data_IF_632146517841
#
_entry.id   IF_632146517841
#
_cell.length_a   1.000
_cell.length_b   1.000
_cell.length_c   1.000
_cell.angle_alpha   90.00
_cell.angle_beta   90.00
_cell.angle_gamma   90.00
#
_symmetry.space_group_name_H-M   'P 1'
#
loop_
_entity.id
_entity.type
_entity.pdbx_description
1 polymer ?
#
# COMPACT_ATOMS: atom_id res chain seq x y z
N UNK A 1 -39.37 18.75 -11.50
CA UNK A 1 -38.62 17.38 -11.33
C UNK A 1 -39.34 16.93 -9.92
N UNK A 2 -39.72 15.55 -9.74
CA UNK A 2 -40.52 15.40 -8.64
C UNK A 2 -39.96 14.65 -8.15
N UNK A 3 -39.35 14.61 -6.68
CA UNK A 3 -38.35 14.05 -5.59
C UNK A 3 -39.40 13.09 -5.10
N UNK A 4 -38.85 11.62 -5.06
CA UNK A 4 -40.03 10.58 -3.98
C UNK A 4 -39.26 10.46 -3.12
N UNK A 5 -39.64 10.30 -1.74
CA UNK A 5 -39.04 9.99 -0.23
C UNK A 5 -39.10 8.50 -0.04
N UNK A 6 -38.69 7.83 0.37
CA UNK A 6 -38.88 6.80 0.67
C UNK A 6 -37.89 6.17 1.92
N UNK A 7 -37.88 5.13 2.75
CA UNK A 7 -37.28 4.64 3.70
C UNK A 7 -36.98 3.14 3.66
N UNK A 8 -35.54 2.20 3.21
CA UNK A 8 -35.05 1.70 2.89
C UNK A 8 -34.11 1.06 4.09
N UNK A 9 -34.26 0.03 4.15
CA UNK A 9 -33.22 -0.37 5.78
C UNK A 9 -33.16 0.40 6.73
N UNK A 10 -34.25 1.24 7.11
CA UNK A 10 -34.05 2.29 7.91
C UNK A 10 -33.47 3.62 7.69
N UNK A 11 -32.86 3.94 6.47
CA UNK A 11 -32.12 4.94 5.95
C UNK A 11 -33.39 5.64 5.24
N UNK A 12 -33.13 6.77 5.30
CA UNK A 12 -34.55 7.93 4.42
C UNK A 12 -33.21 7.95 3.10
N UNK A 13 -34.01 7.73 1.89
CA UNK A 13 -33.26 7.67 0.58
C UNK A 13 -34.73 8.36 -0.39
N UNK A 14 -34.15 8.90 -0.83
CA UNK A 14 -34.68 9.88 -2.14
C UNK A 14 -34.75 9.17 -3.77
N UNK A 15 -35.57 9.51 -4.60
CA UNK A 15 -35.42 8.88 -6.08
C UNK A 15 -36.06 10.38 -6.40
N UNK A 16 -35.46 10.65 -8.07
CA UNK A 16 -35.77 11.60 -8.63
C UNK A 16 -35.49 11.43 -9.79
N UNK A 17 -36.59 11.86 -10.92
CA UNK A 17 -36.51 11.61 -12.54
C UNK A 17 -35.39 12.82 -12.96
N UNK A 18 -34.50 12.78 -14.05
CA UNK A 18 -33.85 13.52 -14.32
C UNK A 18 -33.36 13.19 -15.81
N UNK A 19 -33.75 13.88 -17.08
CA UNK A 19 -33.61 13.67 -18.24
C UNK A 19 -33.63 11.86 -19.05
N UNK A 20 -34.80 11.67 -17.99
CA UNK A 20 -34.99 10.11 -18.29
C UNK A 20 -34.30 8.97 -17.57
N UNK A 21 -33.32 9.58 -16.63
CA UNK A 21 -32.74 8.87 -15.61
C UNK A 21 -33.22 8.36 -14.14
N UNK A 22 -32.99 7.76 -13.52
CA UNK A 22 -33.20 7.47 -11.98
C UNK A 22 -32.40 7.69 -11.29
N UNK A 23 -32.13 8.78 -10.64
CA UNK A 23 -30.73 9.34 -9.50
C UNK A 23 -31.66 9.00 -8.24
N UNK A 24 -31.14 8.26 -7.65
CA UNK A 24 -31.34 7.56 -6.37
C UNK A 24 -29.81 8.05 -5.24
N UNK A 25 -30.18 8.66 -3.78
CA UNK A 25 -29.45 9.07 -2.99
C UNK A 25 -30.21 8.85 -1.80
N UNK A 26 -29.23 8.20 -0.83
CA UNK A 26 -29.52 7.96 0.54
C UNK A 26 -28.83 8.96 1.67
N UNK A 27 -29.55 9.45 2.69
CA UNK A 27 -28.80 10.05 3.76
C UNK A 27 -28.38 9.10 5.33
N UNK A 28 -28.07 7.89 4.47
CA UNK A 28 -26.98 6.83 5.55
C UNK A 28 -26.10 7.01 5.79
N UNK A 29 -25.44 7.42 4.99
CA UNK A 29 -23.91 7.40 4.74
C UNK A 29 -23.18 8.91 4.41
N UNK A 30 -23.32 9.99 5.11
CA UNK A 30 -22.76 11.07 4.80
C UNK A 30 -21.41 11.13 5.03
N UNK A 31 -20.65 11.84 4.57
CA UNK A 31 -19.29 11.69 4.35
C UNK A 31 -18.87 12.14 6.31
N UNK A 32 -19.52 13.38 6.65
CA UNK A 32 -18.96 13.63 7.70
C UNK A 32 -19.59 12.24 9.30
N UNK A 33 -20.54 11.75 8.74
CA UNK A 33 -20.84 10.90 9.52
C UNK A 33 -20.02 9.45 9.19
N UNK A 34 -19.70 9.22 7.78
CA UNK A 34 -18.36 8.05 7.62
C UNK A 34 -17.13 8.50 8.49
N UNK A 35 -16.95 9.82 8.70
CA UNK A 35 -15.68 10.28 8.83
C UNK A 35 -15.60 10.76 10.16
N UNK A 36 -17.12 10.52 11.13
CA UNK A 36 -17.19 10.88 12.07
C UNK A 36 -16.55 12.66 13.02
N UNK A 37 -16.99 13.21 11.55
CA UNK A 37 -16.68 14.94 11.79
C UNK A 37 -16.22 15.38 13.18
N UNK A 38 -17.84 15.60 13.82
CA UNK A 38 -18.16 15.66 14.83
C UNK A 38 -17.10 15.34 16.18
N UNK A 39 -17.12 13.96 16.30
CA UNK A 39 -16.22 13.10 17.49
C UNK A 39 -14.95 13.74 17.30
N UNK A 40 -14.20 13.82 15.84
CA UNK A 40 -12.77 14.28 15.44
C UNK A 40 -12.62 15.87 16.27
N UNK A 41 -14.03 16.97 15.57
CA UNK A 41 -13.84 18.06 16.03
C UNK A 41 -13.75 18.54 17.43
N UNK A 42 -14.49 18.05 18.35
CA UNK A 42 -14.83 17.70 19.72
C UNK A 42 -13.33 17.62 20.51
N UNK A 43 -12.49 16.80 19.68
CA UNK A 43 -11.10 16.04 20.46
C UNK A 43 -10.63 17.17 20.52
N UNK A 44 -10.34 18.61 19.68
CA UNK A 44 -9.33 19.74 19.71
C UNK A 44 -9.94 20.52 21.23
N UNK A 45 -9.73 20.42 22.78
CA UNK A 45 -9.98 21.33 23.80
C UNK A 45 -8.73 21.53 24.08
N UNK A 46 -8.45 23.53 23.85
CA UNK A 46 -7.49 24.17 24.70
C UNK A 46 -7.44 24.15 26.37
N UNK A 47 -6.11 23.89 26.66
CA UNK A 47 -6.16 24.29 28.73
C UNK A 47 -5.64 25.67 28.50
N UNK A 48 -5.45 26.89 27.91
CA UNK A 48 -4.99 27.59 27.90
C UNK A 48 -5.86 28.78 26.84
N UNK A 49 -5.85 30.57 27.08
CA UNK A 49 -6.11 31.27 25.95
C UNK A 49 -4.71 31.42 24.76
N UNK A 50 -3.87 31.01 25.22
CA UNK A 50 -2.30 31.11 24.00
C UNK A 50 -3.65 30.97 22.55
N UNK A 51 -2.99 31.40 21.78
CA UNK A 51 -3.76 31.60 20.33
C UNK A 51 -3.43 30.63 19.21
N UNK A 52 -1.64 29.92 19.50
CA UNK A 52 -0.94 29.04 18.74
C UNK A 52 -0.94 27.75 19.23
N UNK A 53 -2.45 27.20 20.63
CA UNK A 53 -2.34 26.08 21.15
C UNK A 53 -2.96 25.28 19.89
N UNK A 54 -4.26 26.10 19.37
CA UNK A 54 -5.26 25.23 18.62
C UNK A 54 -4.43 24.78 17.67
N UNK A 55 -3.34 25.45 16.54
CA UNK A 55 -2.70 25.00 15.67
C UNK A 55 -1.42 23.90 16.00
N UNK A 56 -1.62 23.68 17.59
CA UNK A 56 -0.38 23.04 18.33
C UNK A 56 -1.60 21.84 18.20
N UNK A 57 -2.50 21.38 18.76
CA UNK A 57 -3.32 20.12 18.73
C UNK A 57 -3.95 19.81 17.06
N UNK A 58 -4.07 20.71 16.29
CA UNK A 58 -4.73 19.99 15.04
C UNK A 58 -3.21 19.31 14.59
N UNK A 59 -1.73 19.98 14.99
CA UNK A 59 -0.43 19.63 14.55
C UNK A 59 -0.25 17.96 14.47
N UNK A 60 -0.42 17.77 16.13
CA UNK A 60 -0.35 16.83 17.01
C UNK A 60 -1.06 15.70 17.03
N UNK A 61 -2.05 16.23 16.26
CA UNK A 61 -3.56 15.08 16.79
C UNK A 61 -3.21 14.41 14.89
N UNK A 62 -2.74 15.29 14.23
CA UNK A 62 -2.69 14.55 12.54
C UNK A 62 -1.67 13.58 12.50
N UNK A 63 -0.47 14.34 12.97
CA UNK A 63 1.23 13.49 13.32
C UNK A 63 0.23 12.00 13.91
N UNK A 64 -0.30 12.09 14.68
CA UNK A 64 -0.47 10.80 15.68
C UNK A 64 -1.94 9.43 14.62
N UNK A 65 -2.16 10.58 14.02
CA UNK A 65 -3.18 9.90 12.87
C UNK A 65 -2.61 8.95 11.41
N UNK A 66 -1.49 10.25 11.00
CA UNK A 66 -0.22 9.51 9.92
C UNK A 66 0.37 8.75 10.61
N UNK A 67 1.01 8.44 11.73
CA UNK A 67 1.68 7.53 12.69
C UNK A 67 0.88 5.95 12.84
N UNK A 68 -0.64 6.03 13.12
CA UNK A 68 -1.26 4.87 13.32
C UNK A 68 -1.68 4.65 11.83
N UNK A 69 -2.12 4.92 10.50
CA UNK A 69 -2.39 5.31 9.69
C UNK A 69 -0.39 4.16 8.42
N UNK A 70 0.27 4.72 8.88
CA UNK A 70 1.64 3.93 8.71
C UNK A 70 2.15 2.23 9.18
N UNK A 71 1.23 2.66 10.47
CA UNK A 71 1.68 1.51 11.53
C UNK A 71 -0.03 0.44 10.86
N UNK A 72 -0.96 0.72 10.33
CA UNK A 72 -2.00 -0.16 9.65
C UNK A 72 -1.14 -0.40 8.30
N UNK A 73 -0.64 0.07 7.36
CA UNK A 73 -0.02 -0.34 5.84
C UNK A 73 1.07 -1.00 6.07
N UNK A 74 1.80 -1.02 7.58
CA UNK A 74 3.03 -1.47 7.58
C UNK A 74 3.25 -3.11 7.93
N UNK A 75 1.70 -3.31 8.87
CA UNK A 75 0.86 -4.88 9.35
C UNK A 75 0.44 -5.08 8.34
N UNK A 76 0.10 -4.56 7.32
CA UNK A 76 -1.05 -5.03 5.77
C UNK A 76 0.25 -5.80 5.12
N UNK A 77 1.51 -5.18 4.91
CA UNK A 77 2.75 -5.10 4.08
C UNK A 77 3.69 -6.50 4.73
N UNK A 78 3.71 -6.19 5.91
CA UNK A 78 4.01 -7.66 6.60
C UNK A 78 3.61 -8.57 6.25
N UNK A 79 2.41 -8.62 6.62
CA UNK A 79 0.88 -10.01 6.18
C UNK A 79 1.16 -10.48 4.86
N UNK A 80 1.11 -9.65 4.05
CA UNK A 80 1.46 -10.11 3.01
C UNK A 80 2.98 -10.63 2.28
N UNK A 81 4.17 -9.99 3.16
CA UNK A 81 5.09 -10.91 2.98
C UNK A 81 4.93 -12.60 3.36
N UNK A 82 4.66 -12.41 4.33
CA UNK A 82 4.65 -13.56 5.14
C UNK A 82 4.00 -14.67 4.32
N UNK A 83 2.57 -14.28 3.32
CA UNK A 83 1.83 -14.75 2.78
C UNK A 83 2.18 -14.83 1.13
N UNK A 84 3.86 -15.14 1.00
CA UNK A 84 4.20 -14.60 -0.05
C UNK A 84 3.34 -13.99 -1.37
N UNK A 85 2.62 -12.83 -0.94
CA UNK A 85 1.91 -11.69 -1.35
C UNK A 85 3.04 -10.85 -2.00
N UNK A 86 4.05 -10.65 -2.33
CA UNK A 86 5.27 -9.93 -2.34
C UNK A 86 4.93 -8.34 -3.07
N UNK A 87 3.95 -8.87 -4.06
CA UNK A 87 3.20 -7.09 -4.68
C UNK A 87 2.54 -6.26 -4.02
N UNK A 88 1.58 -7.05 -3.46
CA UNK A 88 1.10 -6.58 -2.19
C UNK A 88 1.72 -5.72 -1.15
N UNK A 89 3.01 -6.52 -0.74
CA UNK A 89 3.89 -5.81 -0.10
C UNK A 89 4.73 -5.10 -0.43
N UNK A 90 4.47 -4.15 -1.32
CA UNK A 90 5.59 -3.59 -2.07
C UNK A 90 6.91 -3.42 -2.89
N UNK A 91 6.75 -5.10 -2.94
CA UNK A 91 7.92 -5.59 -3.13
C UNK A 91 8.60 -5.64 -4.96
N UNK A 92 9.36 -5.11 -5.22
CA UNK A 92 9.86 -4.82 -6.48
C UNK A 92 10.80 -5.58 -7.21
N UNK A 93 11.87 -6.37 -6.56
CA UNK A 93 12.23 -7.30 -6.80
C UNK A 93 12.77 -8.57 -5.81
N UNK A 94 12.86 -9.65 -6.16
CA UNK A 94 13.54 -10.88 -5.40
C UNK A 94 14.75 -11.17 -5.83
N UNK A 95 15.67 -11.56 -4.71
CA UNK A 95 17.00 -12.12 -5.62
C UNK A 95 16.75 -12.81 -4.79
N UNK A 96 17.66 -14.34 -5.39
CA UNK A 96 18.08 -15.98 -4.92
C UNK A 96 19.11 -16.10 -5.00
N UNK A 97 19.96 -16.83 -4.38
CA UNK A 97 21.37 -17.53 -4.51
C UNK A 97 21.31 -18.99 -5.35
N UNK A 98 20.06 -19.57 -5.38
CA UNK A 98 20.15 -20.44 -6.24
C UNK A 98 20.04 -19.97 -7.92
N UNK A 99 20.19 -20.75 -8.56
CA UNK A 99 20.29 -21.01 -9.98
C UNK A 99 18.86 -20.52 -10.94
N UNK A 100 17.77 -20.89 -10.07
CA UNK A 100 16.45 -20.09 -10.50
C UNK A 100 15.38 -19.90 -9.27
N UNK A 101 14.82 -19.21 -9.32
CA UNK A 101 13.36 -19.22 -8.30
C UNK A 101 12.33 -20.58 -8.72
N UNK A 102 12.47 -21.26 -9.69
CA UNK A 102 11.66 -21.99 -10.15
C UNK A 102 12.43 -23.33 -9.68
N UNK A 103 11.86 -24.68 -9.67
CA UNK A 103 12.76 -25.98 -9.54
C UNK A 103 12.81 -26.18 -10.78
N UNK A 104 14.40 -26.94 -10.96
CA UNK A 104 15.18 -27.45 -12.14
C UNK A 104 14.43 -27.70 -13.36
N UNK A 105 13.20 -28.62 -12.63
CA UNK A 105 12.61 -29.81 -13.48
C UNK A 105 11.32 -28.69 -14.38
N UNK A 106 10.85 -27.97 -13.86
CA UNK A 106 9.46 -27.00 -14.07
C UNK A 106 9.94 -26.79 -15.54
N UNK A 107 8.33 -26.38 -15.95
CA UNK A 107 8.01 -25.99 -17.11
C UNK A 107 6.77 -25.09 -17.25
N UNK A 108 6.26 -24.84 -16.46
CA UNK A 108 5.37 -24.24 -15.68
C UNK A 108 5.92 -22.56 -16.01
N UNK A 109 6.80 -22.57 -14.95
CA UNK A 109 7.60 -21.36 -14.64
C UNK A 109 6.70 -20.60 -13.88
N UNK A 110 5.96 -20.95 -12.80
CA UNK A 110 5.25 -20.45 -12.45
C UNK A 110 5.50 -19.04 -11.50
N UNK A 111 6.66 -19.23 -10.52
CA UNK A 111 7.27 -18.19 -9.84
C UNK A 111 7.61 -17.03 -10.74
N UNK A 112 8.26 -17.36 -12.01
CA UNK A 112 8.74 -16.51 -12.89
C UNK A 112 7.17 -15.66 -13.39
N UNK A 113 5.62 -16.32 -13.59
CA UNK A 113 4.68 -15.42 -14.01
C UNK A 113 4.33 -14.67 -13.16
N UNK A 114 4.26 -15.22 -11.50
CA UNK A 114 3.89 -14.87 -10.62
C UNK A 114 4.24 -13.22 -10.50
N UNK A 115 6.04 -13.13 -10.28
CA UNK A 115 7.02 -12.33 -10.07
C UNK A 115 6.41 -11.02 -11.47
N UNK A 116 6.56 -11.92 -12.72
CA UNK A 116 5.27 -10.75 -14.18
C UNK A 116 4.76 -10.46 -13.61
N UNK A 117 3.44 -10.97 -13.30
CA UNK A 117 2.00 -10.41 -13.05
C UNK A 117 2.69 -9.48 -11.85
N UNK A 118 3.03 -9.07 -11.02
CA UNK A 118 3.02 -8.33 -10.20
C UNK A 118 3.93 -7.07 -10.48
N UNK A 119 4.74 -6.91 -11.47
CA UNK A 119 5.46 -5.91 -12.42
C UNK A 119 6.40 -5.73 -11.51
N UNK A 120 7.34 -7.18 -11.21
CA UNK A 120 8.30 -7.18 -10.13
C UNK A 120 9.65 -7.66 -10.84
N UNK A 121 10.82 -7.47 -10.44
CA UNK A 121 12.32 -8.15 -11.49
C UNK A 121 12.70 -9.34 -10.29
N UNK A 122 13.23 -10.19 -11.37
CA UNK A 122 14.34 -11.23 -10.82
C UNK A 122 15.76 -11.15 -10.70
N UNK A 123 16.58 -11.35 -9.91
CA UNK A 123 17.94 -11.53 -9.53
C UNK A 123 18.09 -13.08 -9.23
N UNK A 124 18.74 -13.98 -9.94
CA UNK A 124 19.34 -14.98 -9.61
C UNK A 124 20.95 -15.11 -9.60
N UNK A 125 21.13 -16.77 -9.03
CA UNK A 125 22.38 -17.02 -9.02
C UNK A 125 23.76 -15.93 -7.49
N UNK A 126 22.71 -15.34 -6.79
CA UNK A 126 23.63 -14.26 -6.10
C UNK A 126 24.53 -15.69 -5.23
N UNK A 127 25.30 -15.03 -4.38
CA UNK A 127 26.20 -15.62 -3.32
C UNK A 127 26.20 -14.72 -2.08
N UNK A 128 25.53 -15.56 -1.13
CA UNK A 128 25.16 -15.45 -0.13
C UNK A 128 25.88 -15.44 1.46
N UNK A 129 26.75 -16.30 1.04
CA UNK A 129 27.36 -16.98 1.91
C UNK A 129 27.88 -16.67 3.24
N UNK A 130 28.18 -15.30 2.96
CA UNK A 130 29.29 -14.65 4.30
C UNK A 130 28.03 -13.07 4.27
N UNK A 131 26.82 -13.09 3.81
CA UNK A 131 26.58 -11.79 3.72
C UNK A 131 25.10 -12.40 5.29
N UNK A 132 25.42 -11.71 6.06
CA UNK A 132 24.47 -11.82 7.54
C UNK A 132 22.94 -11.49 7.54
N UNK A 133 21.81 -11.74 7.65
CA UNK A 133 21.06 -11.62 7.25
C UNK A 133 20.56 -10.09 7.92
N UNK A 134 19.99 -8.73 6.93
CA UNK A 134 20.20 -7.37 7.59
C UNK A 134 19.21 -7.01 6.38
N UNK A 135 19.50 -5.22 6.44
CA UNK A 135 19.08 -4.30 5.56
C UNK A 135 20.36 -4.03 4.71
N UNK A 136 20.23 -3.82 3.36
CA UNK A 136 21.11 -3.23 3.07
C UNK A 136 20.74 -2.68 1.41
N UNK A 137 21.98 -1.74 0.89
CA UNK A 137 21.52 -1.09 -0.36
C UNK A 137 22.15 -2.25 -1.40
N UNK A 138 21.18 -2.40 -2.15
CA UNK A 138 21.54 -3.49 -3.29
C UNK A 138 21.92 -2.30 -4.43
N UNK A 139 23.07 -2.57 -5.29
CA UNK A 139 23.44 -2.23 -6.77
C UNK A 139 23.61 -3.76 -7.37
N UNK A 140 22.62 -4.07 -8.22
CA UNK A 140 22.65 -4.95 -9.41
C UNK A 140 22.26 -4.45 -10.79
N UNK A 141 22.65 -3.43 -11.40
CA UNK A 141 22.40 -2.34 -12.46
C UNK A 141 23.19 -3.66 -13.77
N UNK A 142 21.70 -3.76 -14.74
CA UNK A 142 21.67 -4.74 -15.93
C UNK A 142 22.62 -4.17 -17.09
N UNK A 143 23.46 -4.69 -17.71
CA UNK A 143 23.88 -4.02 -18.93
C UNK A 143 23.26 -4.37 -19.79
N UNK A 144 23.08 -3.09 -20.37
CA UNK A 144 22.19 -2.46 -21.71
C UNK A 144 22.34 -3.30 -22.88
N UNK A 145 21.49 -4.60 -23.16
CA UNK A 145 21.62 -5.65 -24.00
C UNK A 145 20.39 -5.43 -24.74
N UNK A 146 20.33 -4.74 -25.88
CA UNK A 146 19.16 -4.96 -26.76
C UNK A 146 18.35 -6.30 -27.16
N UNK A 147 17.36 -6.89 -27.21
CA UNK A 147 16.65 -7.91 -27.76
C UNK A 147 17.18 -8.87 -26.41
N UNK A 148 18.06 -8.63 -25.54
CA UNK A 148 18.25 -9.90 -24.28
C UNK A 148 16.64 -10.40 -23.66
N UNK A 149 16.74 -11.72 -23.26
CA UNK A 149 16.13 -12.06 -22.10
C UNK A 149 16.55 -11.45 -21.06
N UNK A 150 17.38 -11.52 -20.50
CA UNK A 150 18.35 -11.43 -19.19
C UNK A 150 19.80 -10.67 -19.77
N UNK A 151 20.18 -9.80 -18.34
CA UNK A 151 21.44 -9.40 -18.10
C UNK A 151 22.19 -10.16 -17.30
N UNK A 152 23.81 -10.08 -17.05
CA UNK A 152 24.51 -10.27 -16.39
C UNK A 152 24.38 -8.96 -15.48
N UNK A 153 24.90 -9.32 -14.76
CA UNK A 153 25.39 -8.04 -13.47
C UNK A 153 26.51 -8.31 -12.30
N UNK A 154 27.19 -7.85 -11.80
CA UNK A 154 28.13 -7.26 -10.55
C UNK A 154 26.87 -6.56 -9.64
N UNK A 155 26.08 -7.63 -9.07
CA UNK A 155 25.99 -7.67 -7.93
C UNK A 155 26.41 -7.05 -6.48
N UNK A 156 26.37 -5.84 -5.68
CA UNK A 156 26.85 -5.91 -4.43
C UNK A 156 25.81 -5.16 -3.64
N UNK A 157 25.78 -5.72 -2.31
CA UNK A 157 25.95 -5.11 -0.68
C UNK A 157 26.57 -4.56 -0.30
N UNK A 158 26.07 -2.68 0.07
CA UNK A 158 26.45 -1.91 0.68
C UNK A 158 26.00 -1.99 2.19
N UNK A 159 26.57 -1.75 3.45
CA UNK A 159 25.52 -0.83 4.34
C UNK A 159 24.86 0.36 4.36
N UNK A 160 23.70 0.11 5.28
CA UNK A 160 22.70 1.45 4.81
C UNK A 160 23.83 1.86 5.82
N UNK A 161 23.80 3.72 5.38
CA UNK A 161 23.99 5.04 6.54
C UNK A 161 23.28 4.68 7.89
N UNK A 162 23.91 4.98 8.76
CA UNK A 162 23.18 4.92 10.30
C UNK A 162 22.58 6.13 10.33
#
# INVERSE_FOLDING_TARGET
MTVRKFAEDGTETYEAQVEGETIQWDKGLTYAHHLQIEQLLSAQVPVSDKPDEMLFIIMHQTMELWLKLILHEAKLALTAICDDRLEEAGVRLVGTDAASLDPEQSKTMDAHREIRAGDMRILEGLVLDAVPAGRYELIALPVKIAGADASPVRAILREMPA
#
